data_IF_328056334663
#
_entry.id   IF_328056334663
#
_cell.length_a   1.000
_cell.length_b   1.000
_cell.length_c   1.000
_cell.angle_alpha   90.00
_cell.angle_beta   90.00
_cell.angle_gamma   90.00
#
_symmetry.space_group_name_H-M   'P 1'
#
loop_
_entity.id
_entity.type
_entity.pdbx_description
1 polymer ?
#
# COMPACT_ATOMS: atom_id res chain seq x y z
N UNK A 1 11.37 -18.35 18.90
CA UNK A 1 12.70 -17.96 17.33
C UNK A 1 14.14 -18.06 18.05
N UNK A 2 14.69 -17.70 19.07
CA UNK A 2 16.15 -18.10 19.32
C UNK A 2 16.73 -16.71 19.23
N UNK A 3 15.96 -15.45 19.12
CA UNK A 3 16.64 -14.30 19.18
C UNK A 3 15.38 -13.37 19.84
N UNK A 4 15.55 -12.39 20.78
CA UNK A 4 14.75 -11.73 21.07
C UNK A 4 14.48 -10.44 20.04
N UNK A 5 13.26 -9.64 19.92
CA UNK A 5 12.60 -8.45 19.35
C UNK A 5 12.58 -7.30 19.79
N UNK A 6 13.30 -6.32 19.78
CA UNK A 6 13.02 -4.71 19.99
C UNK A 6 12.37 -3.85 18.97
N UNK A 7 10.79 -3.79 19.61
CA UNK A 7 9.92 -3.08 18.58
C UNK A 7 9.74 -1.68 18.94
N UNK A 8 9.72 -1.06 17.93
CA UNK A 8 9.62 0.47 17.82
C UNK A 8 8.61 1.30 17.18
N UNK A 9 7.10 1.30 17.74
CA UNK A 9 6.53 1.81 16.76
C UNK A 9 6.68 3.41 16.27
N UNK A 10 6.48 3.30 14.92
CA UNK A 10 6.62 4.98 14.54
C UNK A 10 5.22 4.66 13.06
N UNK A 11 4.81 5.99 12.89
CA UNK A 11 3.95 6.36 11.88
C UNK A 11 4.74 6.13 10.38
N UNK A 12 3.57 6.27 9.39
CA UNK A 12 4.19 5.97 8.59
C UNK A 12 5.08 7.09 8.04
N UNK A 13 5.52 8.53 8.25
CA UNK A 13 6.05 8.69 7.97
C UNK A 13 7.42 9.09 8.37
N UNK A 14 7.44 8.72 9.79
CA UNK A 14 8.83 8.90 10.31
C UNK A 14 9.13 7.10 9.97
N UNK A 15 8.74 5.97 9.78
CA UNK A 15 9.42 4.86 9.49
C UNK A 15 9.69 5.26 8.12
N UNK A 16 9.11 5.76 7.50
CA UNK A 16 9.47 6.13 5.45
C UNK A 16 11.03 6.63 6.17
N UNK A 17 11.15 7.73 6.37
CA UNK A 17 12.45 8.87 6.50
C UNK A 17 13.40 8.04 7.41
N UNK A 18 13.16 7.09 8.44
CA UNK A 18 14.05 6.45 9.09
C UNK A 18 14.37 5.56 8.19
N UNK A 19 13.76 4.38 7.36
CA UNK A 19 14.16 3.23 6.50
C UNK A 19 15.21 4.06 5.42
N UNK A 20 15.00 5.62 4.75
CA UNK A 20 15.46 6.04 3.84
C UNK A 20 17.01 6.78 4.54
N UNK A 21 16.68 7.09 5.79
CA UNK A 21 17.93 7.84 6.14
C UNK A 21 18.84 7.42 7.09
N UNK A 22 18.39 5.50 7.79
CA UNK A 22 19.20 5.45 8.72
C UNK A 22 19.33 3.92 8.51
N UNK A 23 19.45 3.58 7.90
CA UNK A 23 19.46 1.93 7.31
C UNK A 23 20.36 0.68 8.24
N UNK A 24 21.25 1.55 8.88
CA UNK A 24 21.66 0.96 10.04
C UNK A 24 20.91 0.79 11.65
N UNK A 25 19.99 1.57 11.77
CA UNK A 25 19.55 1.46 12.57
C UNK A 25 18.06 0.24 13.40
N UNK A 26 18.03 -0.34 12.55
CA UNK A 26 17.05 -1.25 12.20
C UNK A 26 17.50 -2.36 11.40
N UNK A 27 16.98 -3.84 11.89
CA UNK A 27 16.89 -5.01 10.79
C UNK A 27 15.57 -5.26 10.02
N UNK A 28 14.43 -4.95 9.90
CA UNK A 28 13.27 -5.28 9.62
C UNK A 28 12.34 -4.25 9.89
N UNK A 29 11.73 -3.20 9.06
CA UNK A 29 10.64 -2.27 8.53
C UNK A 29 9.58 -2.66 8.59
N UNK A 30 8.48 -2.67 8.93
CA UNK A 30 7.38 -2.72 8.62
C UNK A 30 6.55 -1.36 8.26
N UNK A 31 6.56 -1.21 6.30
CA UNK A 31 5.89 -0.41 5.63
C UNK A 31 5.13 -0.84 4.82
N UNK A 32 3.91 0.31 4.58
CA UNK A 32 3.07 0.31 3.27
C UNK A 32 3.97 0.01 1.79
N UNK A 33 3.52 -0.67 1.45
CA UNK A 33 3.85 -0.79 -0.30
C UNK A 33 4.13 0.30 -0.76
N UNK A 34 3.30 0.79 -1.04
CA UNK A 34 3.19 2.40 -1.96
C UNK A 34 4.47 3.31 -1.47
N UNK A 35 5.19 2.97 0.12
CA UNK A 35 5.96 3.87 -0.03
C UNK A 35 7.16 3.02 -0.12
N UNK A 36 7.21 1.59 -0.68
CA UNK A 36 8.45 1.42 -1.16
C UNK A 36 9.54 1.75 -2.25
N UNK A 37 8.73 2.61 -3.47
CA UNK A 37 9.29 3.51 -4.09
C UNK A 37 10.74 4.30 -3.90
N UNK A 38 10.03 4.84 -2.72
CA UNK A 38 11.20 6.00 -1.92
C UNK A 38 12.30 5.21 -1.07
N UNK A 39 11.85 4.53 -0.46
CA UNK A 39 12.70 3.71 0.12
C UNK A 39 13.72 2.74 -1.11
N UNK A 40 13.51 1.99 -1.32
CA UNK A 40 14.51 1.05 -2.57
C UNK A 40 15.11 1.96 -3.50
N UNK A 41 14.93 3.45 -3.48
CA UNK A 41 15.69 4.51 -4.31
C UNK A 41 16.40 4.80 -3.85
N UNK A 42 16.39 4.55 -2.25
CA UNK A 42 17.61 4.87 -1.36
C UNK A 42 18.72 4.14 -0.99
N UNK A 43 18.52 2.72 -1.72
CA UNK A 43 19.44 1.84 -1.60
C UNK A 43 19.73 0.79 -0.26
N UNK A 44 18.38 0.88 0.54
CA UNK A 44 18.39 0.68 1.74
C UNK A 44 17.61 -0.55 2.16
N UNK A 45 16.90 -1.62 1.29
CA UNK A 45 16.31 -2.64 1.16
C UNK A 45 16.70 -3.46 0.39
N UNK A 46 16.80 -4.86 0.85
CA UNK A 46 17.18 -5.63 0.17
C UNK A 46 16.37 -7.09 -0.44
N UNK A 47 16.80 -7.28 -1.60
CA UNK A 47 16.19 -8.49 -2.38
C UNK A 47 15.58 -9.36 -1.81
N UNK A 48 14.81 -10.25 -1.60
CA UNK A 48 14.53 -11.33 -0.73
C UNK A 48 14.79 -12.76 -1.43
N UNK A 49 15.11 -13.87 -1.75
CA UNK A 49 14.97 -14.88 -2.66
C UNK A 49 14.00 -15.22 -2.23
N UNK A 50 12.82 -15.86 -2.98
CA UNK A 50 11.34 -16.04 -2.66
C UNK A 50 11.61 -18.17 -2.27
N UNK A 51 12.29 -18.38 -2.92
CA UNK A 51 12.45 -19.74 -2.36
C UNK A 51 12.61 -20.03 -1.22
N UNK A 52 13.32 -19.17 0.11
CA UNK A 52 13.44 -18.96 1.09
C UNK A 52 12.18 -18.74 1.83
N UNK A 53 11.30 -18.52 1.49
CA UNK A 53 9.86 -18.06 1.96
C UNK A 53 8.96 -19.62 1.89
N UNK A 54 9.33 -19.43 2.64
CA UNK A 54 8.34 -20.67 3.51
C UNK A 54 6.74 -21.11 2.42
N UNK A 55 6.52 -19.77 3.00
CA UNK A 55 4.81 -20.00 2.49
C UNK A 55 4.86 -18.86 1.04
N UNK A 56 5.69 -18.90 0.34
CA UNK A 56 5.44 -17.77 -0.86
C UNK A 56 4.05 -17.88 -1.71
N UNK A 57 4.02 -19.56 -2.18
CA UNK A 57 2.90 -19.74 -2.62
C UNK A 57 1.43 -19.55 -2.23
N UNK A 58 1.33 -19.01 -0.96
CA UNK A 58 0.01 -18.70 -0.28
C UNK A 58 0.01 -17.17 -0.72
N UNK A 59 0.86 -16.42 -0.74
CA UNK A 59 0.79 -15.01 -1.38
C UNK A 59 -0.49 -14.89 -2.07
N UNK A 60 -1.11 -13.88 -1.63
CA UNK A 60 -2.40 -13.83 -2.92
C UNK A 60 -2.01 -13.09 -3.71
N UNK A 61 -2.78 -13.41 -5.27
CA UNK A 61 -2.06 -13.02 -6.16
C UNK A 61 -1.99 -11.17 -6.73
N UNK A 62 -2.66 -10.82 -5.64
CA UNK A 62 -2.67 -9.08 -5.79
C UNK A 62 -1.31 -8.43 -5.84
N UNK A 63 -0.31 -9.29 -4.55
CA UNK A 63 1.01 -9.16 -4.52
C UNK A 63 2.11 -9.95 -5.62
N UNK A 64 1.62 -10.51 -6.08
CA UNK A 64 2.75 -11.19 -6.90
C UNK A 64 2.75 -11.08 -8.42
N UNK A 65 1.33 -11.37 -8.72
CA UNK A 65 1.13 -10.44 -10.43
C UNK A 65 -0.28 -9.58 -11.21
N UNK A 66 -0.45 -9.19 -9.73
CA UNK A 66 -1.74 -7.98 -9.84
C UNK A 66 -3.22 -8.55 -9.93
N UNK A 67 -3.80 -9.82 -9.50
CA UNK A 67 -4.82 -11.12 -9.59
C UNK A 67 -5.37 -11.03 -8.86
N UNK A 68 -6.73 -10.44 -8.23
CA UNK A 68 -7.60 -10.42 -7.16
C UNK A 68 -7.55 -11.54 -7.50
N UNK A 69 -8.21 -12.64 -8.24
CA UNK A 69 -8.49 -13.83 -8.45
C UNK A 69 -8.17 -14.24 -9.74
N UNK A 70 -7.77 -15.47 -10.21
CA UNK A 70 -7.14 -16.16 -11.68
C UNK A 70 -7.87 -15.81 -12.36
N UNK A 71 -9.09 -14.93 -12.32
CA UNK A 71 -9.84 -14.60 -14.04
C UNK A 71 -10.26 -12.87 -13.81
N UNK A 72 -9.98 -12.00 -13.07
CA UNK A 72 -9.92 -10.57 -12.47
C UNK A 72 -8.85 -10.02 -13.69
N UNK A 73 -9.23 -8.73 -13.97
CA UNK A 73 -8.38 -7.94 -14.51
C UNK A 73 -6.52 -7.40 -14.02
N UNK A 74 -5.71 -7.64 -14.30
CA UNK A 74 -4.67 -7.27 -13.30
C UNK A 74 -4.71 -5.58 -13.06
N UNK A 75 -4.24 -5.51 -11.81
CA UNK A 75 -4.51 -4.49 -11.13
C UNK A 75 -4.09 -3.66 -11.77
N UNK A 76 -4.63 -1.58 -11.52
CA UNK A 76 -3.84 -0.54 -11.85
C UNK A 76 -3.01 0.35 -11.40
N UNK A 77 -2.76 1.00 -11.62
CA UNK A 77 -1.69 1.78 -10.78
C UNK A 77 -0.63 1.91 -9.59
N UNK A 78 -0.75 1.93 -8.08
CA UNK A 78 -0.39 2.21 -7.26
C UNK A 78 -0.60 0.63 -6.86
N UNK A 79 -0.73 -0.69 -7.82
CA UNK A 79 -0.88 -1.72 -7.18
C UNK A 79 0.44 -2.15 -6.78
N UNK A 80 0.18 -3.15 -5.30
CA UNK A 80 1.40 -3.80 -5.02
C UNK A 80 2.39 -4.60 -5.70
N UNK A 81 2.09 -5.39 -6.42
CA UNK A 81 2.57 -6.13 -7.59
C UNK A 81 3.77 -5.27 -8.60
N UNK A 82 3.26 -4.05 -9.05
CA UNK A 82 4.13 -3.23 -9.26
C UNK A 82 5.38 -2.83 -8.56
N UNK A 83 5.55 -2.88 -7.04
CA UNK A 83 6.67 -2.76 -6.50
C UNK A 83 7.40 -3.85 -5.39
N UNK A 84 6.69 -5.23 -5.86
CA UNK A 84 6.93 -6.62 -5.59
C UNK A 84 8.32 -7.69 -5.76
N UNK A 85 8.54 -7.12 -6.57
CA UNK A 85 10.18 -8.07 -7.72
C UNK A 85 10.91 -6.82 -7.74
N UNK A 86 12.24 -7.37 -7.97
CA UNK A 86 13.37 -6.89 -8.71
C UNK A 86 14.08 -7.83 -9.49
N UNK A 87 14.71 -7.30 -10.55
CA UNK A 87 15.20 -8.35 -11.67
C UNK A 87 16.36 -9.06 -11.02
N UNK A 88 16.88 -9.23 -9.64
CA UNK A 88 17.85 -10.13 -9.06
C UNK A 88 18.36 -9.68 -7.22
N UNK A 89 19.27 -10.07 -6.84
CA UNK A 89 19.58 -9.80 -5.29
C UNK A 89 20.07 -8.54 -5.29
N UNK A 90 20.10 -7.61 -6.16
CA UNK A 90 20.78 -6.24 -6.23
C UNK A 90 20.12 -5.32 -7.32
N UNK A 91 18.95 -5.89 -7.55
CA UNK A 91 18.54 -5.28 -8.85
C UNK A 91 18.00 -3.83 -8.18
N UNK A 92 18.18 -3.11 -9.02
CA UNK A 92 18.15 -1.79 -8.64
C UNK A 92 16.25 -1.04 -9.03
N UNK A 93 15.93 -1.59 -10.26
CA UNK A 93 14.36 -1.46 -10.72
C UNK A 93 13.88 -1.97 -10.37
N UNK A 94 12.39 -1.97 -9.74
CA UNK A 94 11.24 -2.70 -10.01
C UNK A 94 11.03 -3.60 -11.53
N UNK A 95 10.48 -4.77 -11.05
CA UNK A 95 9.61 -5.72 -12.59
C UNK A 95 8.51 -5.94 -12.22
N UNK A 96 7.86 -5.96 -13.45
CA UNK A 96 6.26 -6.39 -13.57
C UNK A 96 5.81 -7.75 -12.81
N UNK A 97 7.03 -8.90 -13.85
CA UNK A 97 6.32 -9.99 -13.22
C UNK A 97 7.71 -10.46 -12.00
N UNK A 98 6.69 -11.90 -11.66
CA UNK A 98 7.64 -12.38 -10.43
C UNK A 98 9.21 -12.81 -10.97
N UNK A 99 9.66 -12.59 -10.29
CA UNK A 99 11.33 -12.67 -10.89
C UNK A 99 12.12 -13.83 -9.69
N UNK A 100 11.89 -14.03 -8.81
CA UNK A 100 11.93 -15.27 -7.71
C UNK A 100 12.80 -13.93 -6.80
N UNK A 101 12.93 -13.13 -6.74
CA UNK A 101 13.54 -11.76 -5.91
C UNK A 101 12.81 -10.63 -5.58
N UNK A 102 12.13 -11.00 -4.32
CA UNK A 102 11.23 -9.93 -3.40
C UNK A 102 11.70 -8.99 -3.04
N UNK A 103 10.92 -7.95 -2.85
CA UNK A 103 11.22 -6.62 -2.82
C UNK A 103 10.62 -5.53 -0.80
N UNK A 104 9.37 -7.21 -0.95
CA UNK A 104 8.62 -7.01 0.54
C UNK A 104 7.68 -8.33 0.74
N UNK A 105 8.12 -8.29 1.63
CA UNK A 105 6.73 -9.69 2.18
C UNK A 105 5.22 -8.91 2.94
N UNK A 106 4.23 -9.27 1.71
CA UNK A 106 3.16 -9.02 2.44
C UNK A 106 2.84 -9.40 3.68
N UNK A 107 2.49 -8.81 4.60
CA UNK A 107 2.02 -9.53 6.24
C UNK A 107 0.98 -9.16 6.35
N UNK A 108 -0.19 -7.89 5.94
CA UNK A 108 -1.42 -7.64 6.18
C UNK A 108 -1.55 -6.84 5.20
N UNK A 109 -2.76 -7.03 4.63
CA UNK A 109 -3.53 -5.94 3.61
C UNK A 109 -4.98 -5.88 3.99
N UNK A 110 -5.29 -4.18 3.61
CA UNK A 110 -6.63 -3.61 3.57
C UNK A 110 -7.09 -3.51 1.91
N UNK A 111 -8.10 -2.18 1.65
CA UNK A 111 -7.79 -1.01 0.85
C UNK A 111 -9.01 0.00 1.89
N UNK A 112 -8.51 1.15 1.15
CA UNK A 112 -8.97 2.04 1.70
C UNK A 112 -10.47 2.22 1.40
N UNK A 113 -12.00 2.39 2.15
CA UNK A 113 -12.67 2.35 2.03
C UNK A 113 -13.45 3.55 2.90
N UNK A 114 -14.77 4.15 2.39
CA UNK A 114 -15.75 4.87 3.36
C UNK A 114 -16.06 4.01 4.48
N UNK A 115 -15.23 4.05 5.53
CA UNK A 115 -16.35 3.74 6.69
C UNK A 115 -17.57 4.51 6.77
N UNK A 116 -18.70 3.49 7.19
CA UNK A 116 -19.90 4.76 7.42
C UNK A 116 -20.17 3.78 9.10
N UNK A 117 -21.48 4.55 9.48
CA UNK A 117 -22.82 4.03 10.50
C UNK A 117 -23.82 4.08 10.00
N UNK A 118 -24.12 3.09 9.21
CA UNK A 118 -25.65 2.48 9.00
C UNK A 118 -26.66 2.76 9.64
N UNK A 119 -26.50 2.35 10.72
CA UNK A 119 -27.31 2.51 11.98
C UNK A 119 -27.80 4.25 12.24
N UNK A 120 -26.89 5.07 12.12
CA UNK A 120 -27.25 6.56 11.84
C UNK A 120 -27.45 7.20 10.81
N UNK A 121 -27.24 7.18 9.34
CA UNK A 121 -27.60 7.29 8.45
C UNK A 121 -28.68 6.83 7.39
N UNK A 122 -29.02 6.01 8.23
CA UNK A 122 -30.48 5.16 7.35
C UNK A 122 -30.82 5.53 5.83
N UNK A 123 -29.42 5.28 5.15
CA UNK A 123 -29.92 5.26 3.37
C UNK A 123 -28.01 4.66 3.20
N UNK A 124 -27.94 3.52 1.78
CA UNK A 124 -26.82 3.53 1.33
C UNK A 124 -26.05 4.47 1.00
N UNK A 125 -24.55 4.55 1.64
CA UNK A 125 -23.60 5.30 0.79
C UNK A 125 -22.86 4.80 -0.25
N UNK A 126 -22.86 5.44 -1.38
CA UNK A 126 -22.17 4.36 -2.81
C UNK A 126 -20.82 5.12 -3.30
N UNK A 127 -20.80 6.23 -3.12
CA UNK A 127 -20.18 7.72 -3.65
C UNK A 127 -19.18 8.17 -2.27
N UNK A 128 -17.73 8.53 -3.23
CA UNK A 128 -16.95 9.09 -2.69
C UNK A 128 -17.18 10.84 -2.09
N UNK A 129 -17.71 10.84 -2.31
CA UNK A 129 -18.12 12.13 -3.06
C UNK A 129 -19.49 12.50 -1.15
N UNK A 130 -19.92 11.96 -1.05
CA UNK A 130 -20.71 11.74 0.50
C UNK A 130 -19.69 12.48 1.80
N UNK A 131 -18.65 12.37 1.48
CA UNK A 131 -17.58 13.15 2.63
C UNK A 131 -18.10 14.64 2.50
N UNK A 132 -18.07 15.35 1.51
CA UNK A 132 -18.41 16.72 1.28
C UNK A 132 -19.97 16.94 1.50
N UNK A 133 -20.77 15.99 1.53
CA UNK A 133 -22.19 16.16 1.47
C UNK A 133 -22.74 16.76 2.90
N UNK A 134 -23.61 18.11 2.79
CA UNK A 134 -23.63 18.91 4.41
C UNK A 134 -24.31 18.45 5.35
N UNK A 135 -25.19 17.62 4.83
CA UNK A 135 -25.92 16.54 5.82
C UNK A 135 -24.84 15.99 6.60
N UNK A 136 -23.64 15.59 6.52
CA UNK A 136 -22.47 14.85 7.35
C UNK A 136 -21.74 16.22 8.02
N UNK A 137 -21.92 17.62 7.69
CA UNK A 137 -21.42 18.78 8.47
C UNK A 137 -20.85 18.49 9.62
N UNK A 138 -19.69 18.48 9.69
CA UNK A 138 -18.98 18.11 11.30
C UNK A 138 -19.28 16.36 11.88
N UNK A 139 -19.20 15.55 10.62
CA UNK A 139 -19.81 14.06 11.30
C UNK A 139 -18.44 13.61 10.25
N UNK A 140 -18.20 14.30 9.04
CA UNK A 140 -17.19 13.34 8.57
C UNK A 140 -16.10 13.56 8.48
N UNK A 141 -14.83 12.51 8.28
CA UNK A 141 -13.71 13.12 8.58
C UNK A 141 -12.32 12.33 7.55
N UNK A 142 -11.87 12.45 7.42
CA UNK A 142 -10.08 12.16 6.44
C UNK A 142 -9.03 11.85 7.39
N UNK A 143 -8.32 10.54 6.52
CA UNK A 143 -6.63 10.72 7.39
C UNK A 143 -6.27 11.85 7.29
N UNK A 144 -5.33 12.13 8.34
CA UNK A 144 -4.07 13.28 8.20
C UNK A 144 -2.93 12.42 8.07
N UNK A 145 -2.64 11.62 6.99
CA UNK A 145 -1.71 11.18 6.32
C UNK A 145 -1.89 11.74 5.22
N UNK A 146 -0.79 12.47 4.70
CA UNK A 146 -0.93 13.68 3.52
C UNK A 146 -1.03 12.35 1.89
N UNK A 147 -0.18 11.15 2.57
CA UNK A 147 -0.12 10.29 1.05
C UNK A 147 -1.38 9.48 0.83
N UNK A 148 -2.20 9.17 1.88
CA UNK A 148 -3.55 8.36 1.85
C UNK A 148 -4.57 10.07 1.95
N UNK A 149 -4.95 10.85 2.50
CA UNK A 149 -5.69 12.35 2.32
C UNK A 149 -6.04 12.65 1.18
N UNK A 150 -4.48 12.91 0.43
CA UNK A 150 -4.36 13.13 -0.47
C UNK A 150 -5.10 12.10 -1.82
N UNK A 151 -5.06 11.04 -2.33
CA UNK A 151 -6.04 9.97 -2.72
C UNK A 151 -7.23 9.64 -2.45
N UNK A 152 -7.74 10.16 -1.54
CA UNK A 152 -9.39 9.68 -0.84
C UNK A 152 -9.71 10.76 -1.48
N UNK A 153 -9.08 12.19 -1.54
CA UNK A 153 -9.90 13.24 -2.13
C UNK A 153 -9.82 13.05 -3.21
N UNK A 154 -8.86 12.86 -3.71
CA UNK A 154 -8.60 12.33 -5.22
C UNK A 154 -10.01 11.35 -5.91
N UNK A 155 -10.36 10.70 -4.69
CA UNK A 155 -11.42 9.86 -4.91
C UNK A 155 -13.03 10.56 -4.70
N UNK A 156 -13.27 11.66 -4.09
CA UNK A 156 -14.27 11.94 -3.64
C UNK A 156 -14.26 13.42 -5.18
N UNK A 157 -13.36 13.92 -5.58
CA UNK A 157 -13.31 14.45 -7.08
C UNK A 157 -14.12 13.86 -8.29
N UNK A 158 -13.09 12.29 -8.31
CA UNK A 158 -13.95 11.16 -9.25
C UNK A 158 -15.34 11.19 -9.38
N UNK A 159 -15.17 10.96 -7.97
CA UNK A 159 -17.45 10.32 -8.23
C UNK A 159 -17.96 11.67 -7.68
N UNK A 160 -17.69 12.71 -7.63
CA UNK A 160 -18.08 14.06 -8.31
C UNK A 160 -18.35 14.10 -10.24
N UNK A 161 -17.41 13.34 -10.33
CA UNK A 161 -17.44 13.28 -12.13
C UNK A 161 -16.74 15.12 -12.78
N UNK A 162 -16.14 15.83 -11.89
CA UNK A 162 -15.62 16.79 -12.39
C UNK A 162 -14.53 16.42 -12.92
N UNK A 163 -13.20 15.55 -12.75
CA UNK A 163 -12.13 15.12 -13.07
C UNK A 163 -12.22 13.18 -12.76
N UNK A 164 -11.88 12.65 -13.74
CA UNK A 164 -11.54 11.45 -13.97
C UNK A 164 -9.69 11.22 -14.33
N UNK A 165 -9.00 10.21 -13.28
CA UNK A 165 -7.76 10.41 -13.09
C UNK A 165 -7.61 9.00 -14.21
N UNK A 166 -6.57 9.41 -15.27
CA UNK A 166 -6.24 7.99 -16.06
C UNK A 166 -5.09 7.12 -15.62
N UNK A 167 -4.76 7.82 -14.33
CA UNK A 167 -3.55 6.39 -13.99
C UNK A 167 -3.87 7.13 -12.54
N UNK A 168 -3.90 5.98 -12.04
CA UNK A 168 -4.63 5.53 -10.58
C UNK A 168 -3.32 5.62 -9.37
N UNK A 169 -1.94 6.27 -9.71
CA UNK A 169 -0.83 6.41 -8.57
C UNK A 169 0.26 5.74 -9.38
#
# INVERSE_FOLDING_TARGET
LGFTLEMTALDTDSVTQRAATQPNSFDIADIEYFICKKVWAAGNLQAMDTSKIKNYDKIVGIFRNGLLTPTSTIAQGTAPHTVGFTSGPNGTDFVQEESGWMTLIPTIYNADTLGIRPDLIGRPITKWSELLNPEFKGKASILDISSIGIMDMAMVVESMGEYKYPDKG
#
